data_IF_218989262804
#
_entry.id   IF_218989262804
#
_cell.length_a   1.000
_cell.length_b   1.000
_cell.length_c   1.000
_cell.angle_alpha   90.00
_cell.angle_beta   90.00
_cell.angle_gamma   90.00
#
_symmetry.space_group_name_H-M   'P 1'
#
loop_
_entity.id
_entity.type
_entity.pdbx_description
1 polymer ?
#
# COMPACT_ATOMS: atom_id res chain seq x y z
N UNK A 1 -19.64 -8.25 10.85
CA UNK A 1 -18.96 -9.86 10.34
C UNK A 1 -17.52 -8.48 9.63
N UNK A 2 -16.38 -8.83 11.05
CA UNK A 2 -15.11 -9.16 10.38
C UNK A 2 -14.35 -9.82 9.62
N UNK A 3 -13.90 -9.82 7.99
CA UNK A 3 -13.09 -10.71 7.37
C UNK A 3 -11.96 -10.77 7.98
N UNK A 4 -11.33 -11.02 9.26
CA UNK A 4 -10.42 -11.19 9.18
C UNK A 4 -9.66 -11.82 8.51
N UNK A 5 -8.40 -11.33 7.83
CA UNK A 5 -7.82 -12.05 6.67
C UNK A 5 -7.00 -13.46 7.33
N UNK A 6 -7.31 -14.73 7.08
CA UNK A 6 -6.77 -15.50 7.61
C UNK A 6 -5.31 -16.03 7.45
N UNK A 7 -4.12 -14.74 6.92
CA UNK A 7 -2.80 -15.17 6.73
C UNK A 7 -2.45 -13.83 7.23
N UNK A 8 -1.23 -14.36 8.43
CA UNK A 8 -0.14 -13.66 8.63
C UNK A 8 0.39 -12.73 7.52
N UNK A 9 0.36 -11.29 7.87
CA UNK A 9 1.39 -10.00 6.96
C UNK A 9 2.38 -10.88 6.67
N UNK A 10 2.69 -11.50 5.39
CA UNK A 10 4.34 -11.52 5.21
C UNK A 10 4.95 -10.37 5.09
N UNK A 11 5.65 -10.54 6.34
CA UNK A 11 6.83 -9.23 6.48
C UNK A 11 7.64 -9.03 5.27
N UNK A 12 7.66 -8.68 4.69
CA UNK A 12 8.24 -8.02 3.25
C UNK A 12 9.59 -7.68 3.43
N UNK A 13 10.01 -6.76 4.60
CA UNK A 13 11.37 -6.57 5.01
C UNK A 13 12.11 -7.59 5.68
N UNK A 14 11.58 -8.35 6.22
CA UNK A 14 12.52 -9.73 6.34
C UNK A 14 13.19 -10.10 5.33
N UNK A 15 11.89 -10.77 4.48
CA UNK A 15 11.96 -11.19 3.25
C UNK A 15 13.39 -10.59 2.14
N UNK A 16 13.28 -9.08 2.15
CA UNK A 16 14.13 -8.79 1.57
C UNK A 16 15.50 -8.45 2.44
N UNK A 17 15.89 -8.65 3.96
CA UNK A 17 16.69 -8.71 4.58
C UNK A 17 17.20 -10.51 4.17
N UNK A 18 16.47 -11.22 4.21
CA UNK A 18 17.19 -12.56 3.91
C UNK A 18 17.34 -12.73 2.45
N UNK A 19 16.78 -12.08 1.49
CA UNK A 19 17.18 -11.79 -0.28
C UNK A 19 18.40 -11.82 -0.31
N UNK A 20 18.88 -10.37 0.35
CA UNK A 20 19.95 -9.63 0.59
C UNK A 20 21.21 -10.62 0.88
N UNK A 21 20.87 -10.94 1.90
CA UNK A 21 21.93 -12.19 2.82
C UNK A 21 22.06 -12.79 1.77
N UNK A 22 21.07 -13.67 0.83
CA UNK A 22 21.41 -15.12 0.14
C UNK A 22 21.51 -14.32 -0.66
N UNK A 23 22.23 -13.09 -1.64
CA UNK A 23 22.92 -12.29 -2.72
C UNK A 23 24.33 -12.94 -2.14
N UNK A 24 25.04 -12.33 -0.47
CA UNK A 24 25.67 -11.95 -0.19
C UNK A 24 26.64 -13.54 0.10
N UNK A 25 25.89 -14.48 0.41
CA UNK A 25 26.30 -15.67 0.36
C UNK A 25 26.44 -16.08 -0.47
N UNK A 26 25.93 -16.29 -1.52
CA UNK A 26 25.88 -16.74 -2.92
C UNK A 26 27.33 -16.59 -3.31
N UNK A 27 27.53 -14.96 -3.36
CA UNK A 27 28.99 -14.06 -3.87
C UNK A 27 30.15 -14.90 -3.29
N UNK A 28 29.78 -15.16 -1.69
CA UNK A 28 31.18 -15.41 -1.57
C UNK A 28 31.42 -16.80 -1.06
N UNK A 29 30.55 -17.68 -1.43
CA UNK A 29 30.40 -19.35 -1.30
C UNK A 29 30.99 -20.18 -2.65
N UNK A 30 30.95 -19.30 -3.96
CA UNK A 30 31.09 -20.28 -4.75
C UNK A 30 32.40 -19.99 -5.70
N UNK A 31 33.96 -20.66 -5.48
CA UNK A 31 34.33 -21.09 -7.13
C UNK A 31 33.94 -21.40 -7.74
N UNK A 32 34.18 -20.72 -8.76
CA UNK A 32 34.30 -20.19 -10.28
C UNK A 32 34.17 -21.80 -11.20
N UNK A 33 33.12 -23.04 -10.37
CA UNK A 33 32.70 -24.61 -11.82
C UNK A 33 31.75 -23.93 -12.28
N UNK A 34 30.17 -23.40 -11.98
CA UNK A 34 29.48 -23.17 -12.34
C UNK A 34 28.78 -21.71 -12.59
N UNK A 35 29.33 -21.10 -13.75
CA UNK A 35 29.01 -19.40 -13.77
C UNK A 35 27.37 -18.76 -14.12
N UNK A 36 26.86 -20.10 -15.13
CA UNK A 36 25.57 -20.09 -15.14
C UNK A 36 24.15 -20.59 -14.69
N UNK A 37 24.59 -21.18 -13.63
CA UNK A 37 24.01 -21.81 -12.67
C UNK A 37 23.84 -20.66 -11.30
N UNK A 38 25.08 -19.67 -11.02
CA UNK A 38 25.30 -18.59 -10.45
C UNK A 38 24.20 -17.63 -11.19
N UNK A 39 24.50 -17.06 -12.53
CA UNK A 39 23.67 -15.98 -12.78
C UNK A 39 22.41 -16.16 -12.98
N UNK A 40 21.71 -17.39 -13.16
CA UNK A 40 20.08 -17.85 -12.97
C UNK A 40 19.98 -17.74 -11.64
N UNK A 41 20.38 -18.17 -10.40
CA UNK A 41 20.12 -17.94 -8.77
C UNK A 41 20.26 -16.06 -9.02
N UNK A 42 21.16 -15.61 -8.91
CA UNK A 42 21.17 -14.26 -9.17
C UNK A 42 20.18 -13.47 -9.55
N UNK A 43 19.84 -14.09 -10.45
CA UNK A 43 18.71 -13.04 -11.41
C UNK A 43 17.24 -13.55 -10.94
N UNK A 44 17.44 -14.81 -10.72
CA UNK A 44 15.77 -15.19 -9.52
C UNK A 44 15.87 -14.24 -8.17
N UNK A 45 16.50 -14.22 -7.84
CA UNK A 45 16.92 -13.54 -6.13
C UNK A 45 16.88 -11.73 -7.05
N UNK A 46 17.11 -11.33 -7.55
CA UNK A 46 16.19 -10.61 -8.15
C UNK A 46 15.00 -10.12 -8.75
N UNK A 47 14.51 -11.15 -9.20
CA UNK A 47 13.20 -11.10 -9.39
C UNK A 47 12.30 -11.09 -8.26
N UNK A 48 12.84 -11.32 -6.80
CA UNK A 48 12.41 -11.53 -5.60
C UNK A 48 11.93 -10.27 -5.09
N UNK A 49 13.18 -8.92 -5.27
CA UNK A 49 13.25 -7.84 -5.03
C UNK A 49 12.15 -7.07 -5.76
N UNK A 50 12.01 -7.20 -7.03
CA UNK A 50 10.91 -6.49 -7.50
C UNK A 50 9.54 -7.02 -7.10
N UNK A 51 9.50 -8.48 -7.46
CA UNK A 51 7.95 -8.37 -6.35
C UNK A 51 7.43 -8.21 -4.79
N UNK A 52 8.65 -7.76 -4.29
CA UNK A 52 8.32 -7.36 -2.81
C UNK A 52 8.30 -5.41 -3.27
N UNK A 53 8.78 -5.43 -4.24
CA UNK A 53 8.35 -3.57 -4.30
C UNK A 53 6.84 -3.48 -4.98
N UNK A 54 6.63 -4.63 -5.78
CA UNK A 54 5.40 -4.27 -6.51
C UNK A 54 4.60 -4.77 -5.17
N UNK A 55 4.61 -5.88 -4.53
CA UNK A 55 3.51 -5.85 -3.51
C UNK A 55 3.41 -5.04 -1.92
N UNK A 56 4.31 -4.16 -1.99
CA UNK A 56 4.31 -2.67 -1.38
C UNK A 56 3.61 -1.57 -1.99
N UNK A 57 4.28 -1.45 -2.81
CA UNK A 57 3.26 -0.62 -3.89
C UNK A 57 1.72 -0.90 -3.60
N UNK A 58 0.89 -2.20 -4.20
CA UNK A 58 0.23 -2.66 -3.90
C UNK A 58 -0.74 -2.56 -2.59
N UNK A 59 0.24 -2.93 -1.15
CA UNK A 59 -0.63 -2.77 -0.35
C UNK A 59 -0.66 -1.21 -0.09
N UNK A 60 0.16 -0.15 -0.44
CA UNK A 60 -0.24 0.99 -0.18
C UNK A 60 -1.71 1.59 -0.75
N UNK A 61 -1.21 0.84 -2.42
CA UNK A 61 -2.43 1.52 -2.91
C UNK A 61 -3.76 0.75 -2.65
N UNK A 62 -3.57 -0.40 -1.90
CA UNK A 62 -5.05 -0.77 -1.38
C UNK A 62 -5.50 -0.20 -0.23
N UNK A 63 -4.32 0.13 0.77
CA UNK A 63 -4.87 0.94 1.84
C UNK A 63 -5.14 2.66 1.65
N UNK A 64 -5.16 3.16 1.17
CA UNK A 64 -5.32 4.43 -0.16
C UNK A 64 -6.59 4.24 -0.46
N UNK A 65 -6.99 3.24 -1.19
CA UNK A 65 -8.03 2.76 -1.55
C UNK A 65 -9.47 3.00 -0.46
N UNK A 66 -9.00 2.28 0.66
CA UNK A 66 -9.50 1.64 1.41
C UNK A 66 -9.96 3.29 2.56
N UNK A 67 -8.96 3.88 2.65
CA UNK A 67 -9.01 4.94 3.39
C UNK A 67 -9.78 6.32 2.38
N UNK A 68 -9.87 6.25 1.45
CA UNK A 68 -10.70 7.28 0.73
C UNK A 68 -12.34 6.48 0.55
N UNK A 69 -12.29 5.45 0.22
CA UNK A 69 -13.83 4.82 0.63
C UNK A 69 -14.65 5.21 1.91
N UNK A 70 -13.91 4.75 2.99
CA UNK A 70 -13.89 4.78 4.18
C UNK A 70 -14.90 6.61 4.47
N UNK A 71 -13.59 7.46 3.87
CA UNK A 71 -13.83 9.31 3.88
C UNK A 71 -15.32 9.34 3.48
N UNK A 72 -15.60 8.91 2.43
CA UNK A 72 -16.89 9.05 1.60
C UNK A 72 -17.63 8.33 1.89
N UNK A 73 -17.78 7.52 2.32
CA UNK A 73 -18.79 7.00 3.63
C UNK A 73 -19.40 7.72 4.65
N UNK A 74 -18.18 7.96 5.43
CA UNK A 74 -18.40 9.07 6.59
C UNK A 74 -19.25 9.85 5.84
N UNK A 75 -18.52 11.02 4.48
CA UNK A 75 -19.52 12.00 4.12
C UNK A 75 -20.44 11.52 3.81
N UNK A 76 -21.08 10.26 3.05
CA UNK A 76 -22.19 10.50 2.87
C UNK A 76 -23.12 10.16 4.71
N UNK A 77 -22.53 9.94 5.48
CA UNK A 77 -23.24 9.88 6.39
C UNK A 77 -23.91 11.02 7.01
N UNK A 78 -22.45 11.43 7.19
CA UNK A 78 -22.76 13.32 7.45
C UNK A 78 -23.98 13.74 6.82
N UNK A 79 -23.95 13.88 5.28
CA UNK A 79 -24.85 14.34 4.50
C UNK A 79 -26.10 14.08 4.99
N UNK A 80 -26.68 12.57 5.19
CA UNK A 80 -27.78 12.12 5.47
C UNK A 80 -28.09 12.77 6.90
N UNK A 81 -27.11 12.96 8.02
CA UNK A 81 -27.60 13.17 9.24
C UNK A 81 -27.64 15.06 9.26
N UNK A 82 -26.95 16.50 8.05
CA UNK A 82 -27.14 17.21 7.72
C UNK A 82 -28.72 17.37 6.81
N UNK A 83 -29.25 16.76 6.24
CA UNK A 83 -30.71 16.41 5.90
C UNK A 83 -31.59 16.30 6.97
N UNK A 84 -31.34 15.59 7.37
CA UNK A 84 -32.45 15.09 8.86
C UNK A 84 -32.59 16.12 9.39
N UNK A 85 -31.32 16.97 9.74
CA UNK A 85 -31.28 18.32 11.22
C UNK A 85 -31.55 19.61 10.31
N UNK A 86 -31.82 19.45 9.00
CA UNK A 86 -32.17 20.60 8.23
C UNK A 86 -31.58 22.13 7.74
N UNK A 87 -30.03 21.20 7.55
CA UNK A 87 -28.91 22.03 7.25
C UNK A 87 -29.61 22.64 5.81
N UNK A 88 -28.62 23.82 5.80
CA UNK A 88 -28.81 24.68 4.64
C UNK A 88 -28.33 23.84 3.01
N UNK A 89 -26.92 23.26 3.53
CA UNK A 89 -26.44 22.20 2.58
C UNK A 89 -25.86 21.41 2.48
N UNK A 90 -26.45 19.90 2.86
CA UNK A 90 -26.03 18.74 3.18
C UNK A 90 -25.18 18.22 2.65
N UNK A 91 -25.47 18.63 1.37
CA UNK A 91 -24.32 18.40 -0.19
C UNK A 91 -22.97 18.49 -0.03
N UNK A 92 -22.65 19.09 0.70
CA UNK A 92 -21.37 19.98 0.99
C UNK A 92 -20.29 19.11 1.26
N UNK A 93 -20.89 18.15 2.26
CA UNK A 93 -19.90 16.90 2.56
C UNK A 93 -19.50 15.90 1.98
N UNK A 94 -19.85 15.58 0.72
CA UNK A 94 -19.61 14.58 -0.33
C UNK A 94 -19.34 15.42 -1.03
N UNK A 95 -19.56 16.65 -1.42
CA UNK A 95 -18.70 17.50 -2.54
C UNK A 95 -17.33 17.92 -2.04
N UNK A 96 -16.75 18.56 -0.59
CA UNK A 96 -15.89 18.41 -0.09
C UNK A 96 -14.90 17.49 -0.10
N UNK A 97 -15.10 16.03 0.43
CA UNK A 97 -14.54 14.76 0.24
C UNK A 97 -14.41 14.23 -0.80
N UNK A 98 -15.23 14.64 -2.38
CA UNK A 98 -14.55 14.39 -3.66
C UNK A 98 -13.86 15.41 -4.13
N UNK A 99 -13.76 16.83 -3.84
CA UNK A 99 -12.82 17.64 -3.56
C UNK A 99 -11.23 17.14 -3.04
N UNK A 100 -11.21 16.95 -1.79
CA UNK A 100 -10.59 16.41 -1.28
C UNK A 100 -9.83 15.13 -2.11
N UNK A 101 -10.45 14.25 -2.34
CA UNK A 101 -9.70 12.91 -2.75
C UNK A 101 -9.05 13.15 -4.73
N UNK A 102 -9.60 14.27 -5.19
CA UNK A 102 -9.11 14.72 -6.70
C UNK A 102 -7.42 15.36 -6.19
N UNK A 103 -7.75 16.23 -5.34
CA UNK A 103 -6.62 17.13 -4.79
C UNK A 103 -5.88 16.95 -3.44
N UNK A 104 -5.26 16.03 -3.16
CA UNK A 104 -4.67 15.43 -1.65
C UNK A 104 -3.88 16.40 -1.79
N UNK A 105 -2.81 17.31 -2.07
CA UNK A 105 -2.04 17.91 -1.85
C UNK A 105 -2.51 19.56 -1.56
N UNK A 106 -3.69 19.81 -1.22
CA UNK A 106 -4.16 20.65 -0.78
C UNK A 106 -4.83 20.98 0.45
N UNK A 107 -5.04 19.97 1.06
CA UNK A 107 -6.12 19.64 2.13
C UNK A 107 -5.28 19.24 3.33
N UNK A 108 -3.74 19.21 3.08
CA UNK A 108 -2.77 19.41 4.39
C UNK A 108 -2.00 20.57 4.60
N UNK A 109 -2.49 21.76 3.81
CA UNK A 109 -1.76 22.93 4.33
C UNK A 109 -2.64 23.98 5.18
N UNK A 110 -3.71 23.73 5.53
CA UNK A 110 -4.49 24.48 6.21
C UNK A 110 -4.41 24.22 8.05
N UNK A 111 -3.65 23.17 8.90
CA UNK A 111 -3.35 22.96 9.98
C UNK A 111 -2.05 23.37 10.16
N UNK A 112 -1.91 24.61 10.72
CA UNK A 112 -0.67 26.04 11.25
C UNK A 112 -1.49 26.69 12.15
#
# INVERSE_FOLDING_TARGET
MTHRHPYPHTDLQEVAHRNTTAVQLLAALTPTSLPSVRAYVIAALGDIETLIDEVTGLRAELTSIRYQRANLLAAIRATLAADHDGDDDPLYYVRDELHAQTHPDQTAGESR
#
